data_IF_752940176556
#
_entry.id   IF_752940176556
#
_cell.length_a   1.000
_cell.length_b   1.000
_cell.length_c   1.000
_cell.angle_alpha   90.00
_cell.angle_beta   90.00
_cell.angle_gamma   90.00
#
_symmetry.space_group_name_H-M   'P 1'
#
loop_
_entity.id
_entity.type
_entity.pdbx_description
1 polymer ?
#
# COMPACT_ATOMS: atom_id res chain seq x y z
N UNK A 1 -3.98 16.14 -7.75
CA UNK A 1 -3.10 15.11 -8.38
C UNK A 1 -1.95 16.12 -9.35
N UNK A 2 -1.30 15.16 -8.93
CA UNK A 2 0.03 16.09 -9.45
C UNK A 2 0.91 14.61 -10.32
N UNK A 3 1.69 14.95 -11.20
CA UNK A 3 2.25 13.58 -12.27
C UNK A 3 0.76 12.61 -12.80
N UNK A 4 1.45 11.60 -13.51
CA UNK A 4 0.61 10.87 -14.50
C UNK A 4 0.85 9.06 -13.92
N UNK A 5 -0.08 8.22 -13.77
CA UNK A 5 0.02 6.73 -13.73
C UNK A 5 1.35 6.19 -14.80
N UNK A 6 2.09 5.55 -14.82
CA UNK A 6 2.89 4.75 -16.10
C UNK A 6 1.90 3.61 -16.60
N UNK A 7 2.10 3.34 -17.36
CA UNK A 7 1.49 2.33 -18.56
C UNK A 7 2.27 0.87 -17.59
N UNK A 8 1.48 0.03 -17.08
CA UNK A 8 1.77 -1.73 -17.50
C UNK A 8 2.95 -2.08 -17.84
N UNK A 9 3.40 -1.90 -18.95
CA UNK A 9 4.63 -1.96 -19.18
C UNK A 9 5.68 -1.19 -18.83
N UNK A 10 5.74 -0.18 -18.63
CA UNK A 10 6.64 1.03 -18.07
C UNK A 10 6.84 0.31 -16.68
N UNK A 11 6.15 0.08 -15.70
CA UNK A 11 5.69 0.36 -14.49
C UNK A 11 4.70 -0.83 -13.83
N UNK A 12 4.71 -2.22 -14.08
CA UNK A 12 3.38 -3.40 -13.72
C UNK A 12 3.39 -3.55 -12.01
N UNK A 13 4.13 -3.23 -11.10
CA UNK A 13 3.64 -2.54 -9.88
C UNK A 13 3.46 -1.07 -9.40
N UNK A 14 2.54 -0.72 -8.67
CA UNK A 14 2.61 0.53 -8.45
C UNK A 14 2.27 0.19 -7.02
N UNK A 15 2.96 0.84 -5.95
CA UNK A 15 3.27 1.32 -4.80
C UNK A 15 2.62 2.54 -4.05
N UNK A 16 2.55 2.59 -3.04
CA UNK A 16 1.65 3.59 -2.41
C UNK A 16 1.94 3.76 -0.53
N UNK A 17 2.34 4.62 -0.24
CA UNK A 17 2.00 4.59 1.43
C UNK A 17 0.25 4.26 1.61
N UNK A 18 0.11 3.86 2.87
CA UNK A 18 -1.39 3.83 3.48
C UNK A 18 -1.58 4.62 4.45
N UNK A 19 -2.57 5.25 4.96
CA UNK A 19 -3.22 6.14 5.76
C UNK A 19 -4.48 6.02 6.12
N UNK A 20 -5.25 5.16 5.24
CA UNK A 20 -6.71 4.52 5.89
C UNK A 20 -7.62 3.95 4.48
N UNK A 21 -8.77 3.49 5.48
CA UNK A 21 -9.16 2.66 4.03
C UNK A 21 -9.54 3.23 3.27
N UNK A 22 -9.66 4.60 2.13
CA UNK A 22 -10.02 5.47 1.37
C UNK A 22 -8.63 5.42 0.53
N UNK A 23 -7.78 4.98 0.46
CA UNK A 23 -6.72 4.85 -0.22
C UNK A 23 -7.00 3.57 -1.37
N UNK A 24 -7.26 2.15 -0.76
CA UNK A 24 -7.73 1.09 -1.96
C UNK A 24 -8.78 1.78 -2.62
N UNK A 25 -9.79 2.47 -2.12
CA UNK A 25 -10.95 3.09 -2.98
C UNK A 25 -10.58 3.79 -3.78
N UNK A 26 -9.96 4.48 -3.31
CA UNK A 26 -9.76 5.67 -4.87
C UNK A 26 -8.68 5.37 -5.80
N UNK A 27 -7.61 4.13 -5.38
CA UNK A 27 -6.99 3.31 -6.34
C UNK A 27 -7.87 2.43 -7.09
N UNK A 28 -8.47 2.35 -6.93
CA UNK A 28 -9.51 0.84 -7.70
C UNK A 28 -10.28 1.99 -8.61
N UNK A 29 -11.11 2.93 -8.02
CA UNK A 29 -11.75 4.22 -8.88
C UNK A 29 -11.08 4.34 -10.42
N UNK A 30 -9.23 4.49 -10.08
CA UNK A 30 -8.47 5.44 -10.81
C UNK A 30 -7.65 4.02 -12.01
N UNK A 31 -7.34 3.19 -11.36
CA UNK A 31 -6.89 2.30 -11.92
C UNK A 31 -7.27 0.61 -12.07
N UNK A 32 -8.34 0.17 -11.10
CA UNK A 32 -8.90 -0.89 -11.02
C UNK A 32 -7.44 -2.40 -11.05
N UNK A 33 -6.86 -1.80 -9.92
CA UNK A 33 -5.32 -2.64 -10.03
C UNK A 33 -6.20 -3.80 -9.48
N UNK A 34 -5.09 -5.21 -9.39
CA UNK A 34 -4.84 -6.15 -8.76
C UNK A 34 -4.13 -5.85 -7.83
N UNK A 35 -4.81 -6.12 -6.21
CA UNK A 35 -4.26 -5.21 -4.81
C UNK A 35 -4.21 -6.97 -4.29
N UNK A 36 -2.78 -6.50 -3.33
CA UNK A 36 -2.44 -7.35 -2.47
C UNK A 36 -3.03 -7.11 -1.44
N UNK A 37 -3.82 -7.96 -0.33
CA UNK A 37 -4.30 -7.95 1.06
C UNK A 37 -4.30 -8.94 1.75
N UNK A 38 -4.39 -8.30 3.04
CA UNK A 38 -4.49 -9.82 4.46
C UNK A 38 -5.81 -10.41 3.94
N UNK A 39 -5.61 -11.39 4.60
CA UNK A 39 -6.65 -12.16 3.96
C UNK A 39 -8.22 -12.24 4.85
N UNK A 40 -7.59 -11.21 6.34
CA UNK A 40 -8.89 -11.10 7.27
C UNK A 40 -9.52 -9.89 6.44
N UNK A 41 -8.97 -8.83 5.45
CA UNK A 41 -10.04 -8.09 4.69
C UNK A 41 -11.23 -8.32 3.98
N UNK A 42 -11.54 -9.58 3.84
CA UNK A 42 -12.13 -10.56 3.10
C UNK A 42 -13.06 -10.94 3.74
N UNK A 43 -13.36 -10.26 5.16
CA UNK A 43 -14.41 -10.91 6.16
C UNK A 43 -15.14 -9.81 6.69
N UNK A 44 -15.11 -8.56 6.13
CA UNK A 44 -15.70 -7.27 5.91
C UNK A 44 -17.16 -7.22 5.52
N UNK A 45 -18.07 -6.77 5.87
CA UNK A 45 -19.13 -7.02 5.35
C UNK A 45 -19.50 -5.82 4.10
N UNK A 46 -19.91 -6.32 3.16
CA UNK A 46 -19.53 -5.48 1.67
C UNK A 46 -18.65 -5.64 0.93
N UNK A 47 -17.14 -4.94 1.72
CA UNK A 47 -16.65 -4.76 1.28
C UNK A 47 -15.67 -6.04 1.02
N UNK A 48 -15.77 -6.99 1.87
CA UNK A 48 -15.01 -8.39 1.50
C UNK A 48 -15.48 -9.34 0.20
N UNK A 49 -16.88 -9.02 -0.25
CA UNK A 49 -17.03 -9.51 -1.55
C UNK A 49 -16.50 -8.84 -2.58
N UNK A 50 -16.69 -7.43 -2.85
CA UNK A 50 -16.01 -6.37 -3.68
C UNK A 50 -14.67 -6.66 -3.87
N UNK A 51 -13.95 -6.87 -2.79
CA UNK A 51 -12.58 -7.03 -2.57
C UNK A 51 -12.42 -8.95 -2.88
N UNK A 52 -13.15 -10.02 -3.04
CA UNK A 52 -13.01 -11.01 -3.37
C UNK A 52 -13.25 -11.08 -5.08
N UNK A 53 -14.11 -10.21 -5.47
CA UNK A 53 -14.66 -10.29 -7.15
C UNK A 53 -13.14 -9.44 -7.34
N UNK A 54 -12.25 -8.89 -6.98
CA UNK A 54 -11.37 -8.14 -7.44
C UNK A 54 -10.24 -9.21 -7.87
N UNK A 55 -10.21 -10.66 -7.40
CA UNK A 55 -9.38 -11.36 -7.70
C UNK A 55 -7.89 -11.05 -7.05
N UNK A 56 -7.74 -10.57 -5.46
CA UNK A 56 -6.83 -10.01 -4.85
C UNK A 56 -5.77 -11.19 -4.81
N UNK A 57 -4.45 -10.96 -4.43
CA UNK A 57 -3.24 -12.05 -3.44
C UNK A 57 -3.79 -11.75 -2.44
N UNK A 58 -4.17 -12.84 -1.59
CA UNK A 58 -4.00 -12.90 0.13
C UNK A 58 -3.00 -13.09 0.41
N UNK A 59 -2.56 -12.52 1.76
CA UNK A 59 -1.80 -13.10 2.39
C UNK A 59 -2.18 -13.38 3.83
N UNK A 60 -1.54 -14.28 4.65
CA UNK A 60 -1.53 -14.76 5.72
C UNK A 60 -0.68 -14.02 6.59
N UNK A 61 -0.50 -13.30 7.49
CA UNK A 61 0.58 -12.37 8.14
C UNK A 61 1.59 -13.56 8.74
N UNK A 62 0.78 -14.58 9.70
CA UNK A 62 1.43 -15.02 10.47
C UNK A 62 2.28 -16.32 9.47
N UNK A 63 1.97 -16.48 8.53
CA UNK A 63 2.11 -17.62 7.66
C UNK A 63 3.68 -17.09 6.58
N UNK A 64 4.83 -18.25 7.02
CA UNK A 64 5.69 -17.93 6.11
C UNK A 64 5.47 -18.04 4.64
N UNK A 65 4.66 -19.78 4.93
CA UNK A 65 4.38 -20.13 3.58
C UNK A 65 3.19 -19.45 2.82
N UNK A 66 2.08 -18.74 3.21
CA UNK A 66 1.62 -18.20 2.23
C UNK A 66 2.08 -16.76 2.02
N UNK A 67 3.37 -16.14 2.69
CA UNK A 67 4.00 -14.95 2.03
C UNK A 67 4.78 -15.36 0.94
N UNK A 68 5.49 -16.53 0.93
CA UNK A 68 5.78 -16.66 -0.18
C UNK A 68 5.40 -17.23 -1.53
N UNK A 69 4.06 -17.73 -1.04
CA UNK A 69 3.63 -18.31 -2.30
C UNK A 69 2.41 -16.68 -2.92
N UNK A 70 2.49 -15.43 -2.44
CA UNK A 70 2.30 -14.69 -2.34
C UNK A 70 3.31 -13.80 -3.32
N UNK A 71 4.38 -13.84 -2.64
CA UNK A 71 5.50 -13.36 -4.18
C UNK A 71 5.54 -14.26 -5.24
N UNK A 72 5.72 -15.54 -4.89
CA UNK A 72 5.60 -16.61 -6.41
C UNK A 72 4.43 -15.62 -7.62
N UNK A 73 3.06 -15.26 -7.01
CA UNK A 73 1.86 -14.84 -7.28
C UNK A 73 2.48 -13.48 -8.36
N UNK A 74 2.81 -12.77 -7.07
CA UNK A 74 3.37 -11.12 -7.36
C UNK A 74 4.15 -11.22 -8.77
N UNK A 75 5.22 -12.21 -8.57
CA UNK A 75 6.17 -12.02 -9.68
C UNK A 75 5.82 -12.90 -10.80
N UNK A 76 4.18 -13.47 -11.21
CA UNK A 76 3.67 -13.88 -11.81
C UNK A 76 2.90 -13.13 -13.07
N UNK A 77 2.18 -12.28 -11.72
CA UNK A 77 1.29 -10.90 -12.40
C UNK A 77 1.94 -9.74 -12.77
N UNK A 78 2.89 -9.59 -12.45
CA UNK A 78 4.03 -8.77 -12.65
C UNK A 78 4.34 -8.60 -14.11
N UNK A 79 4.79 -9.62 -13.75
CA UNK A 79 5.51 -10.21 -15.72
C UNK A 79 4.83 -10.94 -16.73
N UNK A 80 3.64 -11.30 -16.21
CA UNK A 80 2.76 -11.58 -17.24
C UNK A 80 1.88 -10.21 -18.27
N UNK A 81 1.78 -10.39 -19.65
CA UNK A 81 0.82 -9.49 -20.37
C UNK A 81 -0.29 -9.91 -20.19
N UNK A 82 -0.93 -11.03 -19.55
CA UNK A 82 -2.14 -11.69 -20.14
C UNK A 82 -3.50 -10.14 -19.27
N UNK A 83 -2.82 -9.96 -17.95
CA UNK A 83 -3.42 -9.23 -17.19
C UNK A 83 -3.12 -7.35 -17.29
N UNK A 84 -4.37 -6.95 -17.69
CA UNK A 84 -4.14 -5.60 -18.45
C UNK A 84 -3.79 -4.47 -17.56
N UNK A 85 -4.23 -4.67 -16.66
CA UNK A 85 -3.88 -4.09 -14.94
C UNK A 85 -2.87 -4.09 -14.05
N UNK A 86 -2.31 -3.27 -13.81
CA UNK A 86 -0.90 -2.76 -12.53
C UNK A 86 -1.51 -4.01 -11.12
N UNK A 87 -0.38 -4.28 -10.78
CA UNK A 87 -0.30 -4.60 -9.38
C UNK A 87 -0.58 -3.25 -8.73
N UNK A 88 -1.03 -3.43 -7.23
CA UNK A 88 -1.11 -2.34 -6.59
C UNK A 88 -0.77 -2.53 -5.00
N UNK A 89 0.12 -2.38 -4.37
CA UNK A 89 0.91 -2.72 -3.22
C UNK A 89 1.28 -1.49 -2.04
N UNK A 90 0.67 -1.99 -0.91
CA UNK A 90 1.20 -0.91 0.18
C UNK A 90 2.26 -1.64 0.75
N UNK A 91 3.07 -1.17 0.79
CA UNK A 91 4.53 -1.89 0.62
C UNK A 91 4.79 -1.65 2.48
N UNK A 92 4.53 -0.98 3.50
CA UNK A 92 3.72 -0.49 4.98
C UNK A 92 3.41 -1.64 5.04
N UNK A 93 2.33 -2.65 4.36
CA UNK A 93 1.60 -3.88 4.86
C UNK A 93 0.72 -3.32 6.30
N UNK A 94 0.17 -2.07 6.61
CA UNK A 94 -0.74 -1.85 7.23
C UNK A 94 -0.69 -0.12 7.21
N UNK A 95 -1.76 1.00 8.08
CA UNK A 95 -2.06 1.92 7.53
C UNK A 95 -0.81 2.59 8.97
N UNK A 96 -0.89 3.61 8.08
CA UNK A 96 -0.45 4.63 9.57
C UNK A 96 -0.25 5.87 9.48
N UNK A 97 -0.25 6.93 10.22
CA UNK A 97 -0.81 8.49 10.90
C UNK A 97 0.01 9.40 9.05
N UNK A 98 0.72 8.50 8.54
CA UNK A 98 1.85 9.75 7.33
C UNK A 98 2.72 10.21 8.02
N UNK A 99 2.74 10.61 9.10
CA UNK A 99 4.22 11.52 9.72
C UNK A 99 5.83 10.77 9.92
N UNK A 100 5.87 9.81 9.62
CA UNK A 100 6.75 8.86 9.10
C UNK A 100 6.30 8.05 8.34
N UNK A 101 7.22 7.22 7.27
CA UNK A 101 7.30 6.30 6.59
C UNK A 101 8.18 5.01 7.37
N UNK A 102 7.55 3.90 7.50
CA UNK A 102 7.97 3.08 7.92
C UNK A 102 8.63 2.18 7.07
N UNK A 103 9.10 0.67 7.48
CA UNK A 103 10.12 -0.28 6.92
C UNK A 103 8.95 -0.94 6.23
N UNK A 104 9.56 -1.13 4.53
CA UNK A 104 8.53 -1.62 3.75
C UNK A 104 8.55 -3.22 3.31
N UNK A 105 7.89 -3.82 3.10
CA UNK A 105 8.09 -5.19 3.54
C UNK A 105 8.39 -6.01 1.82
N UNK A 106 10.29 -6.35 2.27
CA UNK A 106 10.94 -6.62 0.67
C UNK A 106 9.70 -7.45 -0.08
N UNK A 107 8.87 -8.46 0.14
CA UNK A 107 7.85 -9.12 -0.60
C UNK A 107 7.31 -8.57 -1.39
N UNK A 108 7.23 -7.21 -1.60
CA UNK A 108 6.44 -6.56 -2.82
C UNK A 108 7.36 -5.99 -3.91
N UNK A 109 8.53 -6.31 -3.37
CA UNK A 109 9.49 -5.77 -4.53
C UNK A 109 10.47 -7.28 -4.91
N UNK A 110 10.28 -8.21 -4.82
CA UNK A 110 10.33 -9.45 -5.05
C UNK A 110 10.28 -9.76 -6.68
N UNK A 111 9.51 -9.25 -7.30
CA UNK A 111 9.49 -9.62 -8.83
C UNK A 111 10.31 -8.67 -9.60
N UNK A 112 11.81 -8.05 -9.14
CA UNK A 112 12.66 -7.35 -9.15
C UNK A 112 12.14 -6.64 -10.85
N UNK A 113 10.72 -5.66 -10.62
CA UNK A 113 10.25 -5.39 -11.63
C UNK A 113 10.27 -3.79 -11.67
N UNK A 114 10.33 -3.04 -12.19
CA UNK A 114 10.59 -1.26 -12.33
C UNK A 114 8.72 -1.30 -11.48
N UNK A 115 8.71 -0.45 -10.46
CA UNK A 115 7.72 0.07 -9.68
C UNK A 115 7.34 1.72 -10.08
N UNK A 116 6.38 2.08 -9.70
CA UNK A 116 6.22 3.48 -10.27
C UNK A 116 5.85 3.63 -8.11
N UNK A 117 6.48 4.48 -7.60
CA UNK A 117 5.90 4.90 -6.31
C UNK A 117 4.65 6.15 -6.95
N UNK A 118 3.72 5.98 -5.74
CA UNK A 118 2.55 7.01 -5.69
C UNK A 118 2.67 7.53 -3.76
N UNK A 119 2.10 8.59 -4.16
CA UNK A 119 2.58 9.29 -2.46
C UNK A 119 0.73 9.82 -2.26
N UNK A 120 0.37 9.55 -1.32
CA UNK A 120 -0.96 10.61 -1.06
C UNK A 120 -0.49 11.20 0.55
N UNK A 121 -1.26 11.73 0.54
CA UNK A 121 -1.87 13.01 1.50
C UNK A 121 -2.88 13.73 1.72
N UNK A 122 -3.30 13.38 3.10
CA UNK A 122 -4.17 14.66 3.33
C UNK A 122 -4.22 15.80 4.61
N UNK A 123 -4.42 16.61 3.25
CA UNK A 123 -4.40 17.94 4.40
C UNK A 123 -5.73 17.75 5.36
N UNK A 124 -5.82 18.33 6.60
CA UNK A 124 -6.84 18.41 7.59
C UNK A 124 -6.47 19.48 8.43
N UNK A 125 -7.57 19.68 8.83
CA UNK A 125 -7.39 20.62 9.46
C UNK A 125 -8.39 20.10 11.56
N UNK A 126 -9.37 19.65 11.16
CA UNK A 126 -10.32 19.43 12.35
C UNK A 126 -10.05 17.82 12.35
N UNK A 127 -10.30 16.99 11.61
CA UNK A 127 -10.48 15.35 11.83
C UNK A 127 -9.19 14.81 10.76
N UNK A 128 -8.18 14.01 11.57
CA UNK A 128 -7.31 13.25 11.15
C UNK A 128 -7.74 12.02 10.68
N UNK A 129 -8.18 12.26 9.11
CA UNK A 129 -8.10 10.63 8.25
C UNK A 129 -7.66 9.72 8.55
N UNK A 130 -6.36 9.32 9.11
CA UNK A 130 -5.59 8.09 9.42
C UNK A 130 -6.41 7.16 10.28
N UNK A 131 -6.31 6.09 9.72
CA UNK A 131 -7.16 4.98 10.45
C UNK A 131 -5.67 3.67 10.91
N UNK A 132 -5.34 4.40 12.26
CA UNK A 132 -3.92 3.87 12.96
C UNK A 132 -4.63 2.65 13.73
N UNK A 133 -3.95 1.43 14.45
CA UNK A 133 -4.37 0.45 15.24
C UNK A 133 -4.97 1.08 16.46
N UNK A 134 -4.49 2.12 17.00
CA UNK A 134 -5.24 2.75 18.61
C UNK A 134 -6.21 3.72 18.35
N UNK A 135 -6.86 4.28 16.76
CA UNK A 135 -7.82 5.12 16.47
C UNK A 135 -9.24 4.67 16.33
N UNK A 136 -9.82 5.33 15.86
CA UNK A 136 -11.40 4.80 15.44
C UNK A 136 -11.55 3.44 14.79
N UNK A 137 -12.83 3.06 14.93
CA UNK A 137 -12.97 1.81 14.13
C UNK A 137 -13.02 2.22 12.51
N UNK A 138 -13.08 1.63 11.64
CA UNK A 138 -13.43 2.28 10.21
C UNK A 138 -14.60 2.91 9.82
N UNK A 139 -15.98 2.04 10.48
CA UNK A 139 -17.16 2.83 10.32
C UNK A 139 -17.36 4.19 11.35
N UNK A 140 -16.98 4.33 12.80
CA UNK A 140 -16.66 5.75 12.64
C UNK A 140 -15.81 6.85 12.20
N UNK A 141 -14.89 6.16 11.46
CA UNK A 141 -14.12 7.00 10.85
C UNK A 141 -14.58 7.36 9.59
N UNK A 142 -15.70 6.24 8.87
CA UNK A 142 -16.03 6.53 7.97
C UNK A 142 -17.13 7.86 8.28
N UNK A 143 -18.00 7.49 8.94
CA UNK A 143 -19.17 8.17 9.80
C UNK A 143 -18.42 9.86 10.08
N UNK A 144 -17.41 9.84 10.53
CA UNK A 144 -16.70 11.32 10.89
C UNK A 144 -15.82 11.93 9.52
N UNK A 145 -15.87 11.15 8.24
CA UNK A 145 -15.65 11.68 7.28
C UNK A 145 -17.04 11.90 6.42
N UNK A 146 -18.25 11.55 6.40
CA UNK A 146 -19.11 11.91 5.97
C UNK A 146 -19.51 13.23 6.38
N UNK A 147 -19.86 13.47 7.85
CA UNK A 147 -20.01 14.96 8.86
C UNK A 147 -18.78 15.90 8.05
N UNK A 148 -18.03 16.27 7.53
CA UNK A 148 -17.00 16.59 7.09
C UNK A 148 -17.63 17.63 5.44
N UNK A 149 -17.84 19.06 5.29
CA UNK A 149 -18.35 19.18 4.32
C UNK A 149 -17.51 19.43 2.99
N UNK A 150 -16.06 18.81 3.31
CA UNK A 150 -15.45 18.19 2.29
C UNK A 150 -13.79 17.58 2.79
N UNK A 151 -13.61 16.89 2.31
CA UNK A 151 -12.16 16.33 2.55
C UNK A 151 -11.35 15.98 1.58
N UNK A 152 -10.08 16.59 1.98
CA UNK A 152 -9.19 16.54 0.91
C UNK A 152 -7.53 15.24 0.70
N UNK A 153 -7.56 14.92 -0.52
CA UNK A 153 -7.07 13.81 -1.06
C UNK A 153 -5.66 14.35 -2.27
N UNK A 154 -5.03 14.54 -1.55
CA UNK A 154 -3.37 15.14 -2.80
C UNK A 154 -2.36 13.93 -2.94
N UNK A 155 -2.99 13.35 -3.84
CA UNK A 155 -2.00 12.32 -4.87
C UNK A 155 -0.59 13.05 -5.49
N UNK A 156 0.50 11.91 -5.51
CA UNK A 156 1.81 12.25 -6.62
C UNK A 156 2.19 11.51 -7.20
N UNK A 157 2.08 11.20 -8.28
CA UNK A 157 2.76 10.39 -9.21
C UNK A 157 4.13 10.81 -8.98
N UNK A 158 5.28 9.72 -8.36
CA UNK A 158 6.84 9.67 -8.41
C UNK A 158 7.24 8.99 -9.96
N UNK A 159 8.43 9.53 -10.36
CA UNK A 159 8.73 9.03 -11.62
C UNK A 159 9.23 7.06 -10.92
N UNK A 160 8.94 6.57 -12.70
CA UNK A 160 9.10 5.49 -12.21
C UNK A 160 10.52 4.35 -12.12
N UNK A 161 10.64 3.66 -10.99
CA UNK A 161 12.09 3.42 -10.50
C UNK A 161 12.46 1.99 -10.65
N UNK A 162 13.38 1.74 -11.30
CA UNK A 162 13.51 0.91 -12.01
C UNK A 162 15.31 -0.14 -11.14
N UNK A 163 14.75 -1.47 -10.53
CA UNK A 163 15.87 -1.99 -9.63
C UNK A 163 17.53 -1.74 -10.80
N UNK A 164 18.26 -2.07 -10.14
CA UNK A 164 19.44 -2.29 -10.78
C UNK A 164 19.70 -3.85 -10.77
N UNK A 165 20.74 -4.20 -12.03
CA UNK A 165 21.25 -5.65 -11.66
C UNK A 165 21.25 -6.38 -11.02
N UNK A 166 22.28 -6.24 -9.85
CA UNK A 166 22.48 -6.67 -8.71
C UNK A 166 21.96 -6.20 -7.36
N UNK A 167 20.94 -5.36 -7.64
CA UNK A 167 20.04 -4.83 -6.11
C UNK A 167 19.06 -5.55 -5.50
N UNK A 168 19.22 -6.35 -4.44
CA UNK A 168 18.52 -7.15 -3.91
C UNK A 168 17.28 -6.33 -3.56
N UNK A 169 16.00 -6.99 -3.04
CA UNK A 169 14.50 -6.32 -2.91
C UNK A 169 14.56 -5.96 -2.19
N UNK A 170 15.50 -6.03 -0.85
CA UNK A 170 15.27 -4.88 0.28
C UNK A 170 15.73 -3.65 -0.07
N UNK A 171 17.21 -3.72 -0.51
CA UNK A 171 17.89 -2.39 -0.76
C UNK A 171 16.70 -1.41 -1.91
N UNK A 172 16.17 -2.12 -2.82
CA UNK A 172 15.32 -1.60 -3.71
C UNK A 172 14.28 -0.70 -2.98
N UNK A 173 13.64 -1.88 -1.92
CA UNK A 173 12.32 -1.33 -1.07
C UNK A 173 13.07 0.26 -0.28
N UNK A 174 14.05 -0.11 0.20
CA UNK A 174 14.73 0.79 1.06
C UNK A 174 14.92 2.57 -0.04
N UNK A 175 15.05 2.37 -1.04
CA UNK A 175 15.50 3.30 -1.86
C UNK A 175 14.18 3.40 -2.63
N UNK A 176 13.31 3.08 -2.52
CA UNK A 176 11.53 3.36 -3.42
C UNK A 176 11.07 4.26 -1.52
N UNK A 177 11.00 4.03 -1.17
CA UNK A 177 10.81 3.96 0.66
C UNK A 177 11.75 5.31 1.12
N UNK A 178 13.05 5.76 0.77
CA UNK A 178 13.73 7.09 1.08
C UNK A 178 13.01 8.23 -0.17
N UNK A 179 12.87 7.41 -1.77
CA UNK A 179 12.06 8.84 -2.84
C UNK A 179 10.78 9.02 -2.16
N UNK A 180 9.88 7.73 -1.44
CA UNK A 180 8.35 8.31 -1.06
C UNK A 180 8.63 8.90 0.11
N UNK A 181 9.64 9.12 1.02
CA UNK A 181 9.51 9.56 2.32
C UNK A 181 9.88 10.98 1.70
N UNK A 182 10.73 11.33 1.15
CA UNK A 182 11.57 12.57 0.50
C UNK A 182 10.06 13.53 0.00
N UNK A 183 9.47 12.99 -0.61
CA UNK A 183 8.18 13.37 -1.59
C UNK A 183 7.48 13.80 -0.86
N UNK A 184 6.92 12.91 0.56
CA UNK A 184 6.06 13.08 1.80
C UNK A 184 7.03 14.15 2.35
N UNK A 185 7.80 14.74 2.25
CA UNK A 185 8.50 15.68 3.13
C UNK A 185 8.72 14.77 5.18
N UNK A 186 8.88 13.86 5.00
CA UNK A 186 8.60 13.07 6.25
C UNK A 186 10.22 12.15 6.54
N UNK A 187 9.93 11.58 7.73
CA UNK A 187 11.41 11.52 8.29
C UNK A 187 11.10 9.43 8.29
N UNK A 188 12.15 8.96 7.87
CA UNK A 188 11.55 7.51 7.35
C UNK A 188 12.02 6.84 9.36
N UNK A 189 11.85 5.53 9.38
CA UNK A 189 11.99 4.99 10.60
C UNK A 189 12.40 3.26 10.37
N UNK A 190 12.90 2.29 11.17
CA UNK A 190 13.51 1.14 10.83
C UNK A 190 12.07 0.64 11.25
N UNK A 191 10.84 1.28 12.32
CA UNK A 191 9.78 0.11 13.16
C UNK A 191 9.07 -0.72 11.80
N UNK A 192 8.24 -1.76 11.96
CA UNK A 192 7.55 -2.47 11.49
C UNK A 192 6.54 -2.35 12.01
N UNK A 193 5.31 -3.22 11.08
CA UNK A 193 3.86 -3.61 11.81
C UNK A 193 4.21 -4.86 12.99
N UNK A 194 4.89 -5.80 12.73
CA UNK A 194 5.55 -6.55 13.34
C UNK A 194 6.34 -6.36 14.65
N UNK A 195 6.90 -4.96 14.67
CA UNK A 195 6.96 -4.64 16.26
C UNK A 195 5.90 -3.90 16.99
N UNK A 196 4.56 -3.87 16.50
CA UNK A 196 3.52 -3.00 17.26
C UNK A 196 2.87 -4.35 17.37
N UNK A 197 2.66 -5.60 16.76
CA UNK A 197 2.65 -6.65 17.03
C UNK A 197 2.98 -7.16 18.29
N UNK A 198 4.80 -7.01 18.64
CA UNK A 198 4.94 -7.69 19.58
C UNK A 198 4.70 -7.06 20.67
N UNK A 199 4.75 -5.73 20.86
CA UNK A 199 4.41 -4.63 21.79
C UNK A 199 2.86 -5.38 22.44
N UNK A 200 2.04 -5.45 21.62
CA UNK A 200 0.15 -6.25 22.41
C UNK A 200 0.72 -6.87 22.73
N UNK A 201 1.51 -7.90 22.16
CA UNK A 201 1.60 -9.52 22.71
C UNK A 201 2.36 -9.55 24.40
N UNK A 202 3.09 -8.36 24.31
CA UNK A 202 3.97 -8.36 25.70
C UNK A 202 3.37 -8.03 26.71
N UNK A 203 1.99 -7.15 26.78
CA UNK A 203 1.00 -6.57 27.34
C UNK A 203 -0.07 -7.51 28.14
#
# INVERSE_FOLDING_TARGET
>A
VKGKPARKRDAPVLVCNHVTFVDPVYIFYKHLPVIVTAEENLNYPFMGTIISAMQPITIRRESQESRNKAAVEIRKRAKSLEWKNSLMIFPEGTTTNGKAMVSFKSGAFSSSSPVQPMVVRYPHVHLDPSWVADGPSAYALLFRLMTQFHNYMEIEYLPVMRPSKQENPRSFAERVRAEMARALNVVVTEHTFDDVSMVDAAR
#
